data_IF_224592531350
#
_entry.id   IF_224592531350
#
_cell.length_a   1.000
_cell.length_b   1.000
_cell.length_c   1.000
_cell.angle_alpha   90.00
_cell.angle_beta   90.00
_cell.angle_gamma   90.00
#
_symmetry.space_group_name_H-M   'P 1'
#
loop_
_entity.id
_entity.type
_entity.pdbx_description
1 polymer ?
#
# COMPACT_ATOMS: atom_id res chain seq x y z
N UNK A 1 -20.16 22.63 -3.51
CA UNK A 1 -18.79 21.61 -3.80
C UNK A 1 -19.22 20.68 -4.59
N UNK A 2 -18.98 20.13 -6.02
CA UNK A 2 -19.01 19.13 -6.51
C UNK A 2 -18.12 18.11 -6.03
N UNK A 3 -18.89 16.96 -5.40
CA UNK A 3 -18.33 16.19 -5.55
C UNK A 3 -17.98 14.86 -6.88
N UNK A 4 -16.89 15.50 -7.20
CA UNK A 4 -16.27 14.34 -8.28
C UNK A 4 -16.48 13.28 -8.14
N UNK A 5 -17.54 12.79 -8.91
CA UNK A 5 -17.64 11.27 -9.02
C UNK A 5 -16.58 10.21 -9.71
N UNK A 6 -15.90 9.86 -8.45
CA UNK A 6 -14.47 9.18 -8.99
C UNK A 6 -14.65 7.92 -9.58
N UNK A 7 -14.69 7.62 -11.12
CA UNK A 7 -15.13 6.70 -12.06
C UNK A 7 -14.68 5.68 -11.43
N UNK A 8 -15.13 4.40 -11.82
CA UNK A 8 -14.96 3.10 -11.59
C UNK A 8 -13.44 2.81 -11.48
N UNK A 9 -12.14 3.20 -12.13
CA UNK A 9 -10.80 3.28 -12.16
C UNK A 9 -10.48 3.10 -10.49
N UNK A 10 -11.04 4.30 -10.15
CA UNK A 10 -10.21 4.72 -8.40
C UNK A 10 -11.05 3.96 -7.48
N UNK A 11 -11.73 3.36 -7.87
CA UNK A 11 -12.34 2.13 -6.73
C UNK A 11 -11.80 0.79 -6.97
N UNK A 12 -10.95 0.57 -8.03
CA UNK A 12 -10.94 -0.66 -8.62
C UNK A 12 -9.07 -0.49 -7.60
N UNK A 13 -8.36 0.86 -8.39
CA UNK A 13 -7.06 0.94 -7.42
C UNK A 13 -7.02 0.82 -6.01
N UNK A 14 -8.06 1.58 -4.98
CA UNK A 14 -8.35 1.22 -4.00
C UNK A 14 -8.57 0.15 -3.35
N UNK A 15 -9.63 -0.63 -4.39
CA UNK A 15 -9.37 -2.15 -3.84
C UNK A 15 -8.59 -2.69 -3.90
N UNK A 16 -7.72 -2.81 -4.94
CA UNK A 16 -6.28 -3.18 -5.05
C UNK A 16 -5.35 -3.46 -3.99
N UNK A 17 -5.10 -1.31 -3.81
CA UNK A 17 -4.28 -1.64 -2.62
C UNK A 17 -5.09 -1.75 -1.15
N UNK A 18 -6.24 -1.92 -0.94
CA UNK A 18 -6.32 -3.34 0.31
C UNK A 18 -5.90 -4.50 0.16
N UNK A 19 -6.51 -5.50 -1.12
CA UNK A 19 -6.20 -6.32 -1.11
C UNK A 19 -4.48 -7.00 -1.09
N UNK A 20 -3.87 -6.26 -1.70
CA UNK A 20 -2.48 -6.43 -1.40
C UNK A 20 -1.91 -6.45 -0.08
N UNK A 21 -1.85 -5.16 0.19
CA UNK A 21 -1.02 -5.06 1.68
C UNK A 21 -1.34 -6.09 2.41
N UNK A 22 -2.59 -6.39 2.87
CA UNK A 22 -3.73 -6.78 4.09
C UNK A 22 -3.16 -8.28 4.29
N UNK A 23 -2.35 -9.23 3.32
CA UNK A 23 -1.56 -10.18 3.38
C UNK A 23 -0.01 -9.81 3.11
N UNK A 24 0.85 -8.48 3.01
CA UNK A 24 2.18 -8.50 2.83
C UNK A 24 2.00 -8.08 4.22
N UNK A 25 2.85 -8.55 5.47
CA UNK A 25 4.03 -8.64 6.70
C UNK A 25 5.30 -8.91 6.05
N UNK A 26 6.29 -7.84 5.94
CA UNK A 26 7.57 -7.44 5.60
C UNK A 26 8.11 -7.04 6.33
N UNK A 27 9.53 -6.92 6.83
CA UNK A 27 10.35 -5.55 7.49
C UNK A 27 10.46 -4.59 6.61
N UNK A 28 10.19 -4.69 5.38
CA UNK A 28 10.48 -3.44 4.55
C UNK A 28 9.38 -3.43 3.53
N UNK A 29 8.70 -3.65 4.40
CA UNK A 29 7.20 -2.65 3.43
C UNK A 29 6.57 -1.97 4.11
N UNK A 30 5.50 -0.58 4.23
CA UNK A 30 4.84 0.09 5.23
C UNK A 30 3.88 -0.99 5.92
N UNK A 31 3.19 -1.31 6.47
CA UNK A 31 1.88 -2.19 6.50
C UNK A 31 0.98 -1.42 6.64
N UNK A 32 -0.22 -1.43 5.72
CA UNK A 32 -1.53 -0.82 6.09
C UNK A 32 -2.36 -1.16 7.44
N UNK A 33 -2.14 -0.55 8.28
CA UNK A 33 -3.32 -0.88 9.39
C UNK A 33 -4.69 -0.98 9.26
N UNK A 34 -5.70 -0.42 8.13
CA UNK A 34 -6.93 -0.40 8.22
C UNK A 34 -7.39 0.72 6.93
N UNK A 35 -8.72 0.52 6.44
CA UNK A 35 -8.92 1.30 5.86
C UNK A 35 -10.33 1.87 6.30
N UNK A 36 -10.88 3.11 5.21
CA UNK A 36 -12.10 3.64 5.50
C UNK A 36 -12.69 3.50 4.20
N UNK A 37 -14.15 3.25 4.10
CA UNK A 37 -14.58 2.96 2.62
C UNK A 37 -16.49 3.47 3.02
N UNK A 38 -16.59 4.56 2.94
CA UNK A 38 -17.99 5.05 2.94
C UNK A 38 -18.46 6.17 1.89
N UNK A 39 -19.53 6.03 1.06
CA UNK A 39 -19.73 6.18 -0.49
C UNK A 39 -18.88 6.70 -1.13
N UNK A 40 -18.38 7.92 -1.61
CA UNK A 40 -16.83 8.65 -2.21
C UNK A 40 -16.14 8.56 -1.05
N UNK A 41 -15.80 8.50 0.18
CA UNK A 41 -14.73 8.52 1.22
C UNK A 41 -14.43 7.29 0.75
N UNK A 42 -12.56 7.58 0.96
CA UNK A 42 -11.78 6.07 1.26
C UNK A 42 -10.44 7.08 1.66
N UNK A 43 -9.91 5.77 2.46
CA UNK A 43 -8.77 6.14 3.54
C UNK A 43 -7.87 5.33 3.50
N UNK A 44 -6.85 5.38 3.48
CA UNK A 44 -6.24 4.25 4.09
C UNK A 44 -4.85 4.77 5.53
N UNK A 45 -4.71 3.69 6.28
CA UNK A 45 -3.96 4.04 7.67
C UNK A 45 -3.06 3.04 7.33
N UNK A 46 -1.72 4.38 7.44
CA UNK A 46 -0.24 3.26 6.84
C UNK A 46 -0.01 3.26 8.73
N UNK A 47 1.44 2.54 8.76
CA UNK A 47 1.93 2.72 9.85
C UNK A 47 3.07 3.95 9.95
N UNK A 48 2.92 4.55 10.88
CA UNK A 48 3.95 6.25 10.60
C UNK A 48 5.48 6.01 10.39
N UNK A 49 5.80 6.96 9.26
CA UNK A 49 7.26 6.67 9.11
C UNK A 49 7.70 7.67 10.08
N UNK A 50 8.54 7.91 10.81
CA UNK A 50 8.79 9.25 11.80
C UNK A 50 9.93 10.06 10.87
N UNK A 51 10.98 8.90 10.40
CA UNK A 51 11.71 9.56 9.28
C UNK A 51 11.68 10.09 7.58
N UNK A 52 10.34 9.86 7.61
CA UNK A 52 9.98 9.88 6.20
C UNK A 52 10.41 9.63 4.61
N UNK A 53 10.50 9.65 3.97
CA UNK A 53 10.76 9.42 2.41
C UNK A 53 12.03 8.92 2.18
N UNK A 54 12.63 7.98 1.94
CA UNK A 54 13.92 8.18 1.83
C UNK A 54 14.56 9.02 0.30
N UNK A 55 13.41 9.63 -0.50
CA UNK A 55 14.01 10.76 -1.44
C UNK A 55 14.30 11.85 -0.95
N UNK A 56 13.67 12.08 0.53
CA UNK A 56 14.20 13.51 1.00
C UNK A 56 14.97 13.56 1.02
N UNK A 57 15.79 12.21 2.21
CA UNK A 57 17.34 12.09 2.35
C UNK A 57 18.38 12.01 1.50
N UNK A 58 17.81 11.27 0.15
CA UNK A 58 18.91 11.06 -0.77
C UNK A 58 18.91 12.43 -2.17
N UNK A 59 17.80 13.50 -2.25
CA UNK A 59 17.98 14.66 -2.95
C UNK A 59 17.23 15.73 -2.79
N UNK A 60 16.69 15.57 -1.26
CA UNK A 60 16.38 17.45 -0.60
C UNK A 60 17.66 17.81 0.41
N UNK A 61 18.66 17.52 -0.44
CA UNK A 61 20.10 17.51 0.91
C UNK A 61 20.28 19.22 1.14
N UNK A 62 19.64 20.12 0.07
CA UNK A 62 20.15 21.65 0.02
C UNK A 62 19.16 22.26 1.12
N UNK A 63 18.04 21.71 0.88
CA UNK A 63 16.77 22.47 1.62
C UNK A 63 16.65 22.09 3.03
N UNK A 64 16.93 21.23 3.38
CA UNK A 64 17.02 20.38 4.60
C UNK A 64 18.54 20.47 5.93
N UNK A 65 19.09 21.36 4.87
CA UNK A 65 20.78 21.29 5.99
C UNK A 65 20.98 20.13 6.22
N UNK A 66 20.51 18.91 5.41
CA UNK A 66 21.10 17.51 5.83
C UNK A 66 22.14 17.23 5.57
N UNK A 67 23.36 15.93 5.94
CA UNK A 67 24.67 15.56 5.89
C UNK A 67 24.29 14.46 4.92
N UNK A 68 25.14 14.25 4.13
CA UNK A 68 24.78 13.06 3.03
C UNK A 68 24.68 11.68 4.10
N UNK A 69 23.87 10.69 3.26
CA UNK A 69 23.70 9.49 3.54
C UNK A 69 24.85 8.54 3.24
N UNK A 70 25.77 8.58 4.21
CA UNK A 70 26.91 7.42 4.74
C UNK A 70 26.39 6.60 3.34
N UNK A 71 27.80 6.16 2.43
CA UNK A 71 27.50 4.98 1.46
C UNK A 71 26.96 3.56 1.83
N UNK A 72 27.72 3.09 3.06
CA UNK A 72 26.89 2.01 4.31
C UNK A 72 25.59 2.10 3.97
N UNK A 73 25.10 3.24 4.65
CA UNK A 73 23.29 3.24 4.67
C UNK A 73 22.79 3.05 3.48
N UNK A 74 23.72 3.65 2.32
CA UNK A 74 22.22 3.82 0.96
C UNK A 74 22.63 2.40 0.54
N UNK A 75 23.63 1.71 0.83
CA UNK A 75 24.04 0.24 0.10
C UNK A 75 23.05 -0.99 0.94
N UNK A 76 22.70 -0.40 2.31
CA UNK A 76 21.74 -0.87 3.30
C UNK A 76 20.60 -0.95 2.87
N UNK A 77 19.74 0.38 2.56
CA UNK A 77 18.78 0.91 1.98
C UNK A 77 18.50 0.16 0.49
N UNK A 78 18.99 0.27 -0.12
CA UNK A 78 19.18 -0.60 -1.29
C UNK A 78 18.41 -1.85 -1.31
N UNK A 79 19.77 -2.72 -0.30
CA UNK A 79 19.35 -3.96 0.14
C UNK A 79 18.03 -4.23 0.57
N UNK A 80 17.77 -3.11 1.45
CA UNK A 80 16.00 -3.26 1.84
C UNK A 80 15.04 -3.30 0.91
N UNK A 81 15.33 -2.45 0.09
CA UNK A 81 14.19 -2.35 -0.87
C UNK A 81 14.50 -3.18 -1.85
N UNK A 82 15.53 -4.15 -2.02
CA UNK A 82 15.18 -4.81 -3.06
C UNK A 82 14.65 -6.35 -2.64
N UNK A 83 15.29 -6.65 -1.01
CA UNK A 83 14.26 -7.76 -0.37
C UNK A 83 12.75 -7.69 0.05
N UNK A 84 12.12 -5.90 0.03
CA UNK A 84 10.78 -5.49 -0.26
C UNK A 84 10.32 -6.18 -1.64
N UNK A 85 11.17 -5.49 -2.49
CA UNK A 85 10.38 -6.05 -3.99
C UNK A 85 10.61 -7.84 -4.36
N UNK A 86 11.71 -8.28 -4.09
CA UNK A 86 11.62 -9.48 -4.24
C UNK A 86 10.54 -10.35 -3.71
N UNK A 87 9.86 -9.84 -1.92
CA UNK A 87 8.56 -10.73 -1.34
C UNK A 87 7.61 -10.10 -1.90
N UNK A 88 7.51 -9.11 -2.52
CA UNK A 88 6.28 -8.54 -3.62
C UNK A 88 6.23 -9.45 -4.78
N UNK A 89 7.44 -9.93 -5.35
CA UNK A 89 7.64 -10.57 -6.51
C UNK A 89 7.26 -12.01 -6.00
N UNK A 90 7.10 -12.69 -4.57
CA UNK A 90 7.20 -14.20 -4.76
C UNK A 90 6.12 -14.36 -4.30
N UNK A 91 5.03 -13.25 -3.71
CA UNK A 91 3.65 -13.45 -3.63
C UNK A 91 3.11 -13.31 -4.53
N UNK A 92 3.46 -12.30 -6.01
CA UNK A 92 2.50 -12.32 -6.98
C UNK A 92 1.69 -13.72 -7.86
N UNK A 93 2.88 -14.50 -7.64
CA UNK A 93 2.00 -15.88 -8.23
C UNK A 93 0.82 -16.33 -7.61
N UNK A 94 0.75 -16.36 -5.71
CA UNK A 94 -0.26 -16.68 -5.37
C UNK A 94 -1.42 -16.10 -5.24
N UNK A 95 -0.70 -14.00 -5.52
CA UNK A 95 -2.34 -13.55 -5.18
C UNK A 95 -2.69 -13.80 -7.54
N UNK A 96 -2.51 -14.26 -8.06
CA UNK A 96 -2.89 -14.41 -9.41
C UNK A 96 -3.51 -15.84 -9.21
N UNK A 97 -3.34 -16.35 -8.06
CA UNK A 97 -3.96 -17.54 -8.11
C UNK A 97 -5.21 -18.14 -6.93
N UNK A 98 -5.66 -17.44 -6.29
CA UNK A 98 -6.77 -17.20 -5.67
C UNK A 98 -7.78 -17.03 -5.79
N UNK A 99 -8.11 -18.31 -6.13
CA UNK A 99 -10.16 -18.16 -6.31
C UNK A 99 -11.00 -18.04 -5.12
N UNK A 100 -10.35 -17.08 -4.23
CA UNK A 100 -10.65 -16.32 -3.09
C UNK A 100 -12.04 -15.54 -3.26
N UNK A 101 -11.53 -14.82 -4.48
CA UNK A 101 -12.55 -13.46 -4.71
C UNK A 101 -13.90 -14.24 -5.59
N UNK A 102 -14.49 -15.69 -5.76
CA UNK A 102 -15.57 -16.29 -5.76
C UNK A 102 -16.17 -16.78 -4.19
N UNK A 103 -15.33 -16.48 -3.37
CA UNK A 103 -15.82 -16.80 -1.99
C UNK A 103 -16.54 -15.54 -1.32
N UNK A 104 -15.95 -14.29 -1.52
CA UNK A 104 -16.45 -13.33 -1.27
C UNK A 104 -17.40 -12.53 -1.27
N UNK A 105 -18.21 -12.84 -2.67
CA UNK A 105 -19.85 -13.15 -3.14
C UNK A 105 -20.50 -13.92 -2.20
N UNK A 106 -20.10 -15.09 -1.44
CA UNK A 106 -21.22 -15.59 -0.59
C UNK A 106 -21.34 -15.73 0.94
N UNK A 107 -19.99 -14.17 1.17
CA UNK A 107 -20.15 -14.64 2.96
C UNK A 107 -20.66 -13.35 2.85
N UNK A 108 -21.74 -12.23 2.12
CA UNK A 108 -22.66 -10.89 2.61
C UNK A 108 -23.56 -11.61 2.90
N UNK A 109 -23.85 -10.85 4.42
CA UNK A 109 -24.93 -10.92 4.75
C UNK A 109 -26.19 -10.07 3.74
N UNK A 110 -27.28 -10.79 3.57
CA UNK A 110 -28.44 -10.72 2.64
C UNK A 110 -28.95 -9.22 3.08
N UNK A 111 -28.98 -8.82 4.50
CA UNK A 111 -29.24 -7.40 4.61
C UNK A 111 -28.48 -6.32 3.56
N UNK A 112 -27.23 -6.44 2.60
CA UNK A 112 -26.39 -5.79 1.94
C UNK A 112 -27.01 -5.98 0.61
N UNK A 113 -27.83 -7.06 0.20
CA UNK A 113 -28.18 -7.04 -1.45
C UNK A 113 -29.23 -6.23 -1.57
N UNK A 114 -29.05 -4.84 -2.44
CA UNK A 114 -29.94 -4.32 -3.05
C UNK A 114 -30.84 -5.15 -3.87
N UNK A 115 -32.51 -4.73 -3.70
CA UNK A 115 -33.37 -5.76 -4.55
C UNK A 115 -33.15 -5.25 -5.74
#
# INVERSE_FOLDING_TARGET
MESGVMGNKGLNEFKSEIYVPTKLRHRNLVSLLGYFLDGNERILVYEYMPHGPVSQHLFERKEHNSQPLEWKKRLSTALDVARGVEYLHSLAPSISGDKTLLALSDTLPRSMQVD
#
